data_IF_283169742008
#
_entry.id   IF_283169742008
#
_cell.length_a   1.000
_cell.length_b   1.000
_cell.length_c   1.000
_cell.angle_alpha   90.00
_cell.angle_beta   90.00
_cell.angle_gamma   90.00
#
_symmetry.space_group_name_H-M   'P 1'
#
loop_
_entity.id
_entity.type
_entity.pdbx_description
1 polymer ?
#
# COMPACT_ATOMS: atom_id res chain seq x y z
N UNK A 1 -9.02 -2.28 10.36
CA UNK A 1 -8.90 -3.22 8.51
C UNK A 1 -9.92 -3.50 7.76
N UNK A 2 -10.06 -2.67 6.44
CA UNK A 2 -11.10 -3.17 6.05
C UNK A 2 -11.07 -4.49 5.25
N UNK A 3 -12.07 -5.42 4.71
CA UNK A 3 -12.71 -6.67 4.33
C UNK A 3 -11.26 -6.46 3.15
N UNK A 4 -10.97 -5.75 2.24
CA UNK A 4 -9.97 -5.31 1.16
C UNK A 4 -8.35 -5.82 1.92
N UNK A 5 -8.03 -4.84 2.99
CA UNK A 5 -6.91 -5.61 3.45
C UNK A 5 -6.91 -6.09 4.07
N UNK A 6 -7.90 -6.61 4.65
CA UNK A 6 -7.86 -8.27 5.44
C UNK A 6 -7.54 -9.41 4.65
N UNK A 7 -7.87 -9.41 3.05
CA UNK A 7 -7.92 -10.45 1.89
C UNK A 7 -6.55 -10.08 1.73
N UNK A 8 -5.78 -8.83 1.29
CA UNK A 8 -4.44 -8.35 0.67
C UNK A 8 -3.42 -9.34 1.86
N UNK A 9 -4.03 -8.43 2.63
CA UNK A 9 -3.04 -9.55 4.22
C UNK A 9 -2.57 -10.44 4.08
N UNK A 10 -3.51 -11.41 4.37
CA UNK A 10 -3.72 -12.82 4.22
C UNK A 10 -2.75 -13.24 3.27
N UNK A 11 -2.06 -12.38 2.05
CA UNK A 11 -0.83 -12.97 0.84
C UNK A 11 0.48 -12.67 1.08
N UNK A 12 0.09 -11.23 1.91
CA UNK A 12 1.19 -10.57 2.94
C UNK A 12 2.31 -10.95 3.49
N UNK A 13 1.29 -11.80 4.64
CA UNK A 13 1.85 -11.68 6.27
C UNK A 13 2.61 -12.92 5.94
N UNK A 14 3.62 -12.89 7.22
CA UNK A 14 4.82 -13.88 7.11
C UNK A 14 5.36 -14.75 5.52
N UNK A 15 5.75 -13.56 5.16
CA UNK A 15 6.38 -13.52 3.92
C UNK A 15 6.53 -14.44 2.85
N UNK A 16 4.65 -14.84 2.86
CA UNK A 16 3.95 -15.33 2.08
C UNK A 16 4.84 -14.69 0.46
N UNK A 17 4.63 -13.52 -0.18
CA UNK A 17 5.19 -12.61 -1.32
C UNK A 17 6.08 -12.90 -1.05
N UNK A 18 6.92 -13.72 -1.95
CA UNK A 18 8.25 -13.81 -2.56
C UNK A 18 9.18 -13.95 -1.32
N UNK A 19 9.20 -14.48 0.16
CA UNK A 19 9.85 -13.95 1.15
C UNK A 19 9.93 -12.37 1.74
N UNK A 20 9.28 -11.52 1.24
CA UNK A 20 9.24 -10.22 1.72
C UNK A 20 8.19 -9.95 3.36
N UNK A 21 9.23 -9.49 3.76
CA UNK A 21 8.67 -8.93 5.21
C UNK A 21 8.02 -7.58 5.03
N UNK A 22 6.40 -7.61 4.72
CA UNK A 22 5.44 -6.90 4.94
C UNK A 22 4.91 -6.89 6.70
N UNK A 23 4.45 -5.64 7.21
CA UNK A 23 4.28 -4.84 7.89
C UNK A 23 2.88 -4.25 7.58
N UNK A 24 1.76 -4.38 8.60
CA UNK A 24 0.10 -3.68 8.15
C UNK A 24 0.26 -2.62 9.30
N UNK A 25 -0.31 -1.36 8.73
CA UNK A 25 -0.43 -0.09 9.90
C UNK A 25 0.79 0.14 10.20
N UNK A 26 1.84 0.42 9.68
CA UNK A 26 2.61 0.63 9.65
C UNK A 26 2.66 2.51 10.34
N UNK A 27 3.02 2.83 11.27
CA UNK A 27 3.45 4.55 11.66
C UNK A 27 4.48 5.42 11.00
N UNK A 28 4.03 6.06 10.24
CA UNK A 28 5.44 6.84 9.37
C UNK A 28 5.20 8.10 9.71
N UNK A 29 5.70 8.64 10.51
CA UNK A 29 5.46 10.28 11.03
C UNK A 29 4.23 10.22 11.32
N UNK A 30 3.23 11.10 10.76
CA UNK A 30 1.98 11.84 11.51
C UNK A 30 0.95 10.83 10.04
N UNK A 31 1.44 9.63 9.71
CA UNK A 31 0.97 9.01 8.87
C UNK A 31 0.38 7.68 9.25
N UNK A 32 -0.35 6.46 8.91
CA UNK A 32 -0.45 5.35 9.14
C UNK A 32 -0.36 4.68 7.17
N UNK A 33 0.20 4.13 7.84
CA UNK A 33 0.61 3.25 5.82
C UNK A 33 -0.25 1.77 5.99
N UNK A 34 -1.10 1.30 5.15
CA UNK A 34 -1.93 0.11 5.19
C UNK A 34 -0.78 -0.95 5.44
N UNK A 35 0.16 -0.94 4.31
CA UNK A 35 1.18 -2.15 4.23
C UNK A 35 2.25 -1.61 4.22
N UNK A 36 3.90 -1.72 4.75
CA UNK A 36 5.22 -1.59 4.64
C UNK A 36 6.07 -2.60 4.02
N UNK A 37 6.81 -2.73 2.92
CA UNK A 37 7.76 -3.83 2.96
C UNK A 37 8.99 -2.76 3.16
N UNK A 38 10.31 -2.62 4.46
CA UNK A 38 10.90 -2.48 4.86
C UNK A 38 12.23 -2.14 3.89
N UNK A 39 12.61 -4.04 3.36
CA UNK A 39 13.31 -4.05 2.53
C UNK A 39 13.78 -3.80 1.45
N UNK A 40 12.15 -3.28 0.47
CA UNK A 40 11.86 -2.51 -0.94
C UNK A 40 11.21 -1.12 -0.82
N UNK A 41 11.49 -0.83 0.70
CA UNK A 41 10.59 0.32 0.67
C UNK A 41 9.85 1.08 0.36
N UNK A 42 8.72 -0.26 0.15
CA UNK A 42 7.62 0.05 -0.67
C UNK A 42 6.23 -0.14 0.08
N UNK A 43 5.56 1.17 -0.38
CA UNK A 43 4.37 1.38 0.95
C UNK A 43 3.18 0.80 -0.23
N UNK A 44 2.19 0.07 0.31
CA UNK A 44 1.02 -0.33 -0.51
C UNK A 44 -0.23 -0.13 0.10
N UNK A 45 -0.95 0.66 -0.45
CA UNK A 45 -2.51 1.62 0.15
C UNK A 45 -3.55 0.94 -0.42
N UNK A 46 -4.53 1.14 0.31
CA UNK A 46 -6.43 0.59 -0.02
C UNK A 46 -7.10 1.92 -0.55
N UNK A 47 -7.13 2.37 -1.34
CA UNK A 47 -8.15 2.96 -1.56
C UNK A 47 -9.50 2.79 -1.31
N UNK A 48 -10.73 3.67 -0.28
CA UNK A 48 -12.01 3.46 -0.03
C UNK A 48 -12.78 4.70 -1.03
N UNK A 49 -11.95 5.36 -1.80
CA UNK A 49 -12.36 6.56 -2.70
C UNK A 49 -12.70 7.59 -1.73
N UNK A 50 -12.18 7.97 -0.59
CA UNK A 50 -12.65 9.12 -0.29
C UNK A 50 -12.13 10.74 -0.45
N UNK A 51 -11.12 10.17 -1.45
CA UNK A 51 -10.23 11.38 -2.22
C UNK A 51 -10.86 12.63 -2.86
N UNK A 52 -12.30 12.95 -2.78
CA UNK A 52 -12.64 13.73 -4.17
C UNK A 52 -12.61 15.07 -3.79
N UNK A 53 -12.33 15.73 -2.26
CA UNK A 53 -12.23 16.84 -1.71
C UNK A 53 -11.57 17.65 -1.90
N UNK A 54 -11.26 18.94 -2.60
CA UNK A 54 -10.40 19.83 -2.73
C UNK A 54 -9.38 19.50 -1.79
N UNK A 55 -9.74 19.62 -0.51
CA UNK A 55 -8.53 19.98 0.91
C UNK A 55 -8.16 17.79 0.88
N UNK A 56 -8.79 17.16 0.79
CA UNK A 56 -8.01 16.04 0.39
C UNK A 56 -6.91 16.14 -0.69
N UNK A 57 -7.13 16.27 -1.69
CA UNK A 57 -6.09 15.76 -2.95
C UNK A 57 -5.34 16.86 -2.19
N UNK A 58 -5.08 18.32 -1.32
CA UNK A 58 -4.10 19.28 -0.89
C UNK A 58 -3.63 18.39 -0.03
N UNK A 59 -4.11 17.26 0.64
CA UNK A 59 -3.48 16.60 2.17
C UNK A 59 -2.38 15.11 1.41
N UNK A 60 -3.55 14.66 0.41
CA UNK A 60 -2.46 13.65 -0.49
C UNK A 60 -1.10 13.66 -0.86
N UNK A 61 -1.39 15.31 -1.57
CA UNK A 61 -0.08 15.15 -2.51
C UNK A 61 1.00 15.60 -1.39
N UNK A 62 1.01 16.58 0.01
CA UNK A 62 1.77 16.66 0.90
C UNK A 62 2.06 15.20 1.42
N UNK A 63 1.46 14.44 1.57
CA UNK A 63 1.39 12.94 2.21
C UNK A 63 2.53 12.00 1.21
N UNK A 64 2.11 12.41 -0.20
CA UNK A 64 3.25 11.95 -1.28
C UNK A 64 4.32 12.24 -1.23
N UNK A 65 4.43 13.59 -1.20
CA UNK A 65 5.66 14.56 -0.98
C UNK A 65 6.85 13.88 0.00
N UNK A 66 5.79 13.63 1.13
CA UNK A 66 6.77 13.42 2.30
C UNK A 66 7.10 11.98 2.46
N UNK A 67 6.32 11.24 1.82
CA UNK A 67 6.84 9.55 1.53
C UNK A 67 8.05 9.37 0.31
N UNK A 68 7.96 10.31 -0.59
CA UNK A 68 8.96 10.44 -2.08
C UNK A 68 10.03 10.79 -1.50
N UNK A 69 9.88 11.58 -0.28
CA UNK A 69 11.23 12.25 0.24
C UNK A 69 11.91 10.96 1.07
N UNK A 70 11.00 10.68 1.79
CA UNK A 70 11.60 9.31 2.56
C UNK A 70 12.17 8.50 1.50
N UNK A 71 12.49 8.21 0.64
CA UNK A 71 12.69 7.48 -0.56
C UNK A 71 11.87 5.86 -0.36
N UNK A 72 10.48 6.25 -0.23
CA UNK A 72 9.13 5.39 -0.44
C UNK A 72 8.62 4.92 -1.81
N UNK A 73 8.10 3.63 -2.37
CA UNK A 73 7.57 4.08 -3.38
C UNK A 73 6.22 3.45 -2.67
N UNK A 74 5.45 4.16 -3.36
CA UNK A 74 3.85 3.81 -3.43
C UNK A 74 2.74 3.36 -4.23
N UNK A 75 2.61 2.23 -3.82
CA UNK A 75 1.47 1.96 -4.88
C UNK A 75 0.17 1.76 -4.20
N UNK A 76 -0.61 1.85 -4.67
CA UNK A 76 -2.11 2.27 -4.22
C UNK A 76 -3.31 1.58 -5.33
N UNK A 77 -4.06 0.59 -4.78
CA UNK A 77 -5.33 -0.26 -5.29
C UNK A 77 -6.97 0.28 -4.73
N UNK A 78 -7.68 0.36 -5.52
CA UNK A 78 -9.08 0.15 -4.90
C UNK A 78 -9.29 -1.05 -4.44
N UNK A 79 -10.64 -0.70 -3.17
CA UNK A 79 -10.93 -1.71 -2.57
C UNK A 79 -11.50 -2.60 -3.98
N UNK A 80 -12.13 -2.25 -4.54
CA UNK A 80 -12.40 -3.28 -6.18
C UNK A 80 -11.77 -4.18 -6.93
N UNK A 81 -10.63 -3.46 -6.60
CA UNK A 81 -9.49 -4.53 -7.41
C UNK A 81 -8.53 -5.40 -6.68
N UNK A 82 -8.38 -5.17 -5.21
CA UNK A 82 -8.15 -6.04 -4.68
C UNK A 82 -9.06 -7.23 -4.48
N UNK A 83 -10.70 -6.80 -4.05
CA UNK A 83 -11.98 -8.06 -4.20
C UNK A 83 -11.81 -8.69 -5.39
N UNK A 84 -11.92 -8.09 -6.49
CA UNK A 84 -12.42 -8.53 -7.21
C UNK A 84 -10.86 -8.89 -8.38
N UNK A 85 -10.06 -8.68 -7.84
CA UNK A 85 -8.60 -8.84 -9.15
C UNK A 85 -7.28 -8.87 -8.04
N UNK A 86 -7.53 -9.85 -6.82
CA UNK A 86 -6.50 -10.36 -5.92
C UNK A 86 -4.91 -10.84 -6.69
N UNK A 87 -5.09 -11.44 -7.70
CA UNK A 87 -3.92 -11.83 -8.11
C UNK A 87 -3.23 -10.87 -9.56
N UNK A 88 -4.38 -10.08 -10.03
CA UNK A 88 -3.59 -9.24 -10.61
C UNK A 88 -2.69 -7.81 -9.79
N UNK A 89 -3.10 -7.76 -8.75
CA UNK A 89 -2.85 -6.73 -7.48
C UNK A 89 -1.50 -7.70 -6.73
N UNK A 90 -1.23 -8.89 -6.93
CA UNK A 90 -0.08 -9.43 -6.52
C UNK A 90 0.98 -9.49 -7.80
N UNK A 91 0.61 -9.49 -8.73
CA UNK A 91 1.39 -9.95 -9.68
C UNK A 91 2.03 -8.57 -9.78
N UNK A 92 1.66 -7.19 -9.65
CA UNK A 92 1.98 -5.71 -9.79
C UNK A 92 3.06 -5.46 -8.84
N UNK A 93 2.59 -6.27 -7.55
CA UNK A 93 3.53 -5.76 -6.39
C UNK A 93 5.01 -6.81 -6.72
N UNK A 94 4.88 -7.97 -6.95
CA UNK A 94 5.80 -8.56 -7.53
C UNK A 94 6.45 -8.11 -8.26
N UNK A 95 6.15 -7.55 -9.56
CA UNK A 95 6.99 -6.58 -10.70
C UNK A 95 8.01 -5.41 -10.14
N UNK A 96 7.14 -4.39 -9.36
CA UNK A 96 8.08 -3.78 -8.45
C UNK A 96 8.99 -4.06 -7.48
N UNK A 97 8.72 -5.48 -6.59
CA UNK A 97 9.86 -6.03 -5.96
C UNK A 97 10.52 -6.98 -6.48
N UNK A 98 10.87 -7.20 -8.04
CA UNK A 98 11.51 -8.10 -8.41
C UNK A 98 12.64 -7.33 -9.01
N UNK A 99 12.75 -6.06 -9.11
CA UNK A 99 13.64 -5.01 -9.53
C UNK A 99 14.63 -4.47 -8.18
#
# INVERSE_FOLDING_TARGET
MTDAEKKLWQQLRDRRLAGLKFRRQYPCGSYYLDFYCPSKHLVVEIDGGQHYTQNGRKHDKIRNEYLGRAGMHVLRYSNKDVLSNLNGVLKDILKIVSD
#
